data_IF_209492778508
#
_entry.id   IF_209492778508
#
_cell.length_a   1.000
_cell.length_b   1.000
_cell.length_c   1.000
_cell.angle_alpha   90.00
_cell.angle_beta   90.00
_cell.angle_gamma   90.00
#
_symmetry.space_group_name_H-M   'P 1'
#
loop_
_entity.id
_entity.type
_entity.pdbx_description
1 polymer ?
#
# COMPACT_ATOMS: atom_id res chain seq x y z
N UNK A 1 6.10 6.28 -16.13
CA UNK A 1 4.95 6.02 -14.79
C UNK A 1 4.43 4.68 -15.07
N UNK A 2 4.74 3.68 -13.73
CA UNK A 2 4.33 2.19 -14.14
C UNK A 2 4.54 1.44 -15.00
N UNK A 3 3.94 2.09 -16.56
CA UNK A 3 4.11 1.41 -17.61
C UNK A 3 2.86 0.59 -17.79
N UNK A 4 1.74 0.89 -17.04
CA UNK A 4 0.27 0.15 -17.43
C UNK A 4 -0.30 1.57 -18.15
N UNK A 5 -1.03 1.03 -18.53
CA UNK A 5 -2.36 2.21 -19.71
C UNK A 5 -3.62 2.55 -19.18
N UNK A 6 -4.47 3.01 -19.22
CA UNK A 6 -5.45 3.29 -19.32
C UNK A 6 -6.59 2.03 -19.78
N UNK A 7 -5.82 1.90 -20.91
CA UNK A 7 -6.89 0.68 -21.83
C UNK A 7 -6.67 -0.83 -21.23
N UNK A 8 -5.14 -0.94 -20.54
CA UNK A 8 -4.74 -2.14 -20.08
C UNK A 8 -5.40 -2.07 -18.66
N UNK A 9 -5.76 -1.82 -18.05
CA UNK A 9 -6.86 -1.28 -16.84
C UNK A 9 -7.88 -1.65 -17.32
N UNK A 10 -8.64 -1.05 -18.14
CA UNK A 10 -10.30 -0.67 -18.41
C UNK A 10 -10.28 -2.53 -19.22
N UNK A 11 -9.25 -2.85 -19.59
CA UNK A 11 -9.55 -4.72 -20.29
C UNK A 11 -9.28 -5.51 -19.53
N UNK A 12 -8.09 -5.70 -18.89
CA UNK A 12 -7.63 -6.65 -17.76
C UNK A 12 -7.51 -6.30 -16.09
N UNK A 13 -8.19 -5.04 -15.94
CA UNK A 13 -8.51 -4.68 -14.43
C UNK A 13 -8.93 -5.57 -13.48
N UNK A 14 -9.14 -5.60 -12.61
CA UNK A 14 -10.40 -6.51 -11.78
C UNK A 14 -11.21 -5.16 -11.36
N UNK A 15 -12.10 -5.46 -10.86
CA UNK A 15 -13.30 -4.70 -10.32
C UNK A 15 -12.94 -3.95 -8.82
N UNK A 16 -13.24 -2.96 -8.46
CA UNK A 16 -12.71 -2.36 -7.14
C UNK A 16 -13.81 -3.38 -6.14
N UNK A 17 -14.50 -3.86 -6.71
CA UNK A 17 -15.07 -5.32 -5.28
C UNK A 17 -14.35 -6.33 -5.33
N UNK A 18 -14.13 -6.82 -6.43
CA UNK A 18 -13.12 -7.85 -6.89
C UNK A 18 -11.47 -7.83 -6.01
N UNK A 19 -11.05 -7.18 -6.33
CA UNK A 19 -10.03 -6.06 -5.37
C UNK A 19 -10.21 -6.25 -4.24
N UNK A 20 -11.30 -5.15 -3.33
CA UNK A 20 -11.58 -5.35 -2.33
C UNK A 20 -11.74 -6.48 -1.42
N UNK A 21 -12.81 -7.45 -2.22
CA UNK A 21 -12.64 -9.17 -1.27
C UNK A 21 -11.31 -9.84 -1.47
N UNK A 22 -10.73 -9.80 -2.62
CA UNK A 22 -9.55 -10.15 -2.23
C UNK A 22 -8.63 -9.76 -1.11
N UNK A 23 -8.71 -7.99 -0.36
CA UNK A 23 -8.02 -7.51 0.75
C UNK A 23 -8.26 -8.45 1.44
N UNK A 24 -9.99 -8.39 1.62
CA UNK A 24 -10.40 -8.74 3.20
C UNK A 24 -9.94 -10.21 3.27
N UNK A 25 -10.05 -11.04 2.30
CA UNK A 25 -9.57 -12.69 2.60
C UNK A 25 -7.60 -12.46 2.64
N UNK A 26 -7.10 -11.57 2.63
CA UNK A 26 -5.85 -11.35 2.67
C UNK A 26 -5.39 -11.13 4.18
N UNK A 27 -6.16 -10.13 4.56
CA UNK A 27 -5.93 -8.75 5.32
C UNK A 27 -6.83 -8.61 6.76
N UNK A 28 -8.28 -9.51 6.72
CA UNK A 28 -9.06 -9.16 7.52
C UNK A 28 -8.38 -9.21 9.02
N UNK A 29 -8.41 -8.47 9.92
CA UNK A 29 -7.81 -7.85 11.41
C UNK A 29 -6.50 -7.72 11.32
N UNK A 30 -6.08 -7.48 10.36
CA UNK A 30 -4.64 -7.17 10.06
C UNK A 30 -4.58 -5.41 10.21
N UNK A 31 -3.14 -4.93 10.76
CA UNK A 31 -2.79 -3.47 10.52
C UNK A 31 -2.17 -3.71 9.18
N UNK A 32 -1.77 -2.77 8.41
CA UNK A 32 -0.89 -2.47 6.78
C UNK A 32 -0.24 -1.29 7.22
N UNK A 33 1.04 -1.23 7.08
CA UNK A 33 1.78 0.08 7.21
C UNK A 33 1.68 0.68 5.29
N UNK A 34 1.38 1.93 5.76
CA UNK A 34 1.23 2.76 4.80
C UNK A 34 2.73 3.93 4.54
N UNK A 35 3.74 3.93 3.69
CA UNK A 35 4.86 4.63 3.68
C UNK A 35 3.93 6.35 2.69
N UNK A 36 2.79 5.97 2.72
CA UNK A 36 2.70 7.30 1.60
C UNK A 36 1.26 7.97 2.17
N UNK A 37 0.75 8.96 2.81
CA UNK A 37 -0.47 9.50 3.41
C UNK A 37 -1.52 9.22 1.89
N UNK A 38 -1.61 8.77 0.61
CA UNK A 38 -1.80 9.14 -0.18
C UNK A 38 -2.63 7.14 -0.23
N UNK A 39 -1.87 6.43 -0.08
CA UNK A 39 -2.35 5.07 0.29
C UNK A 39 -3.85 4.89 1.04
N UNK A 40 -3.71 5.64 1.97
CA UNK A 40 -4.99 5.59 2.72
C UNK A 40 -5.92 6.60 2.20
N UNK A 41 -6.00 7.49 1.34
CA UNK A 41 -7.56 7.96 0.31
C UNK A 41 -7.09 7.36 -0.48
N UNK A 42 -6.39 6.30 -1.41
CA UNK A 42 -7.56 5.42 -2.38
C UNK A 42 -8.03 4.23 -1.97
N UNK A 43 -7.53 3.73 -0.86
CA UNK A 43 -8.06 2.41 -0.03
C UNK A 43 -9.50 2.82 0.72
N UNK A 44 -9.56 4.13 1.09
CA UNK A 44 -10.60 4.18 1.33
C UNK A 44 -12.02 4.79 -0.37
N UNK A 45 -11.83 5.44 -1.00
CA UNK A 45 -12.02 5.67 -2.72
C UNK A 45 -12.72 3.72 -2.90
N UNK A 46 -11.38 3.09 -2.59
CA UNK A 46 -11.44 1.74 -2.87
C UNK A 46 -13.07 1.10 -2.13
N UNK A 47 -13.06 1.38 -1.18
CA UNK A 47 -14.04 0.57 -0.28
C UNK A 47 -15.25 1.32 -0.31
N UNK A 48 -15.12 2.50 -1.10
CA UNK A 48 -16.35 3.71 -0.78
C UNK A 48 -16.96 2.45 -2.60
N UNK A 49 -16.03 2.85 -3.61
CA UNK A 49 -16.07 1.66 -4.50
C UNK A 49 -16.85 0.58 -4.95
N UNK A 50 -16.26 -0.64 -4.45
CA UNK A 50 -16.15 -1.58 -3.88
C UNK A 50 -18.35 -1.43 -3.03
N UNK A 51 -18.60 -0.44 -1.82
CA UNK A 51 -19.56 -0.72 -1.07
C UNK A 51 -19.59 -1.05 0.22
N UNK A 52 -18.11 -1.57 0.41
CA UNK A 52 -18.28 -2.69 1.56
C UNK A 52 -17.05 -1.57 2.25
N UNK A 53 -17.36 -1.81 3.21
CA UNK A 53 -16.46 -1.60 4.60
C UNK A 53 -14.47 -1.91 4.88
N UNK A 54 -13.23 -1.47 5.00
CA UNK A 54 -12.76 -2.18 5.01
C UNK A 54 -12.48 -2.96 6.30
N UNK A 55 -11.65 -4.35 6.36
CA UNK A 55 -11.74 -5.34 7.64
C UNK A 55 -10.15 -5.25 8.48
N UNK A 56 -10.00 -4.23 7.74
CA UNK A 56 -8.23 -4.08 8.33
C UNK A 56 -8.26 -2.92 8.54
N UNK A 57 -6.72 -2.21 9.53
CA UNK A 57 -6.85 -0.86 9.61
C UNK A 57 -5.13 -0.84 8.84
N UNK A 58 -4.97 0.73 8.41
CA UNK A 58 -3.85 1.03 7.90
C UNK A 58 -2.98 1.91 8.38
N UNK A 59 -2.18 2.13 9.04
CA UNK A 59 -1.25 2.56 9.49
C UNK A 59 0.05 3.48 9.11
N UNK A 60 0.43 4.71 9.28
CA UNK A 60 1.78 5.03 9.07
C UNK A 60 2.82 4.62 9.75
N UNK A 61 3.93 4.19 9.07
CA UNK A 61 5.33 3.92 9.32
C UNK A 61 5.75 3.71 10.69
N UNK A 62 5.74 5.13 10.60
CA UNK A 62 6.01 5.73 12.43
C UNK A 62 5.24 4.51 13.62
N UNK A 63 4.22 4.11 13.52
CA UNK A 63 3.80 3.32 14.32
C UNK A 63 4.03 1.85 14.60
N UNK A 64 4.77 1.71 13.38
CA UNK A 64 5.72 0.14 13.42
C UNK A 64 7.28 0.13 13.80
N UNK A 65 7.81 1.50 13.06
CA UNK A 65 9.03 1.41 13.46
C UNK A 65 9.77 2.45 14.26
N UNK A 66 8.45 3.61 14.90
CA UNK A 66 9.25 4.60 15.92
C UNK A 66 9.20 5.79 14.54
N UNK A 67 8.82 7.40 15.34
CA UNK A 67 9.35 8.69 14.94
C UNK A 67 10.65 8.58 14.24
N UNK A 68 11.64 8.61 14.86
CA UNK A 68 12.87 8.56 14.34
C UNK A 68 13.63 7.79 13.22
N UNK A 69 13.12 6.26 13.44
CA UNK A 69 13.59 5.35 12.56
C UNK A 69 13.26 5.67 11.38
N UNK A 70 11.63 6.30 11.78
CA UNK A 70 10.79 6.61 9.84
C UNK A 70 11.08 7.81 9.16
N UNK A 71 12.00 8.89 10.02
CA UNK A 71 12.51 9.63 9.37
C UNK A 71 13.50 9.48 8.77
N UNK A 72 14.55 8.77 9.51
CA UNK A 72 15.60 7.99 8.59
C UNK A 72 15.45 7.42 7.78
N UNK A 73 14.67 6.46 7.52
CA UNK A 73 14.15 6.07 6.26
C UNK A 73 13.78 6.04 5.13
N UNK A 74 12.88 7.53 5.50
CA UNK A 74 12.21 8.46 4.18
C UNK A 74 13.64 9.13 3.66
N UNK A 75 14.54 9.18 4.55
CA UNK A 75 16.05 9.76 3.67
C UNK A 75 16.67 9.50 2.47
N UNK A 76 16.50 7.63 2.56
CA UNK A 76 17.27 6.68 2.16
C UNK A 76 17.10 6.77 0.68
N UNK A 77 17.97 6.97 -0.25
CA UNK A 77 17.70 6.94 -1.64
C UNK A 77 17.32 5.26 -2.21
N UNK A 78 16.12 5.34 -1.73
CA UNK A 78 15.52 3.81 -1.93
C UNK A 78 14.76 4.16 -3.63
N UNK A 79 15.53 3.56 -4.66
CA UNK A 79 14.42 3.09 -5.75
C UNK A 79 13.20 3.36 -5.80
N UNK A 80 12.29 3.75 -6.10
CA UNK A 80 10.81 3.20 -6.15
C UNK A 80 10.54 3.27 -7.59
N UNK A 81 10.37 2.11 -7.61
CA UNK A 81 9.77 1.18 -9.50
C UNK A 81 8.40 1.76 -9.67
N UNK A 82 7.48 2.40 -8.89
CA UNK A 82 6.61 2.67 -9.07
C UNK A 82 5.40 1.81 -9.49
N UNK A 83 5.91 0.75 -8.66
CA UNK A 83 4.66 -0.47 -8.52
C UNK A 83 4.86 -0.95 -7.39
N UNK A 84 3.77 -1.10 -6.74
CA UNK A 84 3.25 -1.32 -5.67
C UNK A 84 3.91 -2.40 -5.06
N UNK A 85 4.09 -3.82 -5.53
CA UNK A 85 4.75 -5.06 -5.19
C UNK A 85 6.49 -4.74 -5.27
N UNK A 86 6.87 -3.46 -5.84
CA UNK A 86 7.94 -3.79 -6.15
C UNK A 86 8.46 -2.43 -4.95
N UNK A 87 7.71 -1.50 -4.90
CA UNK A 87 7.72 -0.88 -3.91
C UNK A 87 7.99 -1.17 -2.44
N UNK A 88 7.20 -2.26 -2.32
CA UNK A 88 6.60 -2.97 -0.63
C UNK A 88 7.65 -3.43 -0.23
N UNK A 89 8.09 -4.38 -1.86
CA UNK A 89 9.91 -4.68 -1.44
C UNK A 89 11.35 -4.01 -1.05
N UNK A 90 11.22 -3.20 -1.75
CA UNK A 90 11.91 -1.57 -1.29
C UNK A 90 11.80 -1.54 -0.41
N UNK A 91 10.48 -0.80 0.44
CA UNK A 91 10.12 -0.24 1.85
C UNK A 91 10.81 -1.31 2.79
N UNK A 92 10.64 -3.00 2.79
CA UNK A 92 11.06 -3.93 3.53
C UNK A 92 12.46 -4.38 3.64
N UNK A 93 13.22 -4.25 2.58
CA UNK A 93 14.46 -4.22 2.47
C UNK A 93 15.16 -3.68 3.49
N UNK A 94 14.43 -2.33 3.41
CA UNK A 94 15.06 -0.48 4.02
C UNK A 94 14.92 -1.16 5.25
N UNK A 95 13.16 -1.32 5.94
CA UNK A 95 13.53 -1.69 7.32
C UNK A 95 13.96 -3.07 7.93
N UNK A 96 14.14 -3.63 7.24
CA UNK A 96 14.56 -5.07 7.59
C UNK A 96 16.22 -4.82 7.99
N UNK A 97 16.90 -4.13 7.47
CA UNK A 97 18.05 -3.41 7.36
C UNK A 97 18.64 -2.74 8.82
N UNK A 98 17.79 -2.30 9.64
CA UNK A 98 17.65 -1.58 10.76
C UNK A 98 17.63 -2.44 11.55
N UNK A 99 17.48 -3.53 11.89
CA UNK A 99 17.45 -4.29 12.82
C UNK A 99 18.80 -5.97 13.07
#
# INVERSE_FOLDING_TARGET
MHGITLEELLANGASPLAVAESMKELFVGKSLCADNPADWFWLDVLSEAAGIEPHFTVLPLESFVGREAAAILRHLPVRKGHRAGADVVALKLVVDGFW
#
